data_IF_787845853277
#
_entry.id   IF_787845853277
#
_cell.length_a   1.000
_cell.length_b   1.000
_cell.length_c   1.000
_cell.angle_alpha   90.00
_cell.angle_beta   90.00
_cell.angle_gamma   90.00
#
_symmetry.space_group_name_H-M   'P 1'
#
loop_
_entity.id
_entity.type
_entity.pdbx_description
1 polymer ?
#
# COMPACT_ATOMS: atom_id res chain seq x y z
N UNK A 1 8.00 -1.09 23.92
CA UNK A 1 7.72 -0.82 22.49
C UNK A 1 8.18 0.32 21.79
N UNK A 2 9.53 0.93 22.62
CA UNK A 2 9.64 2.81 23.12
C UNK A 2 11.02 2.63 21.98
N UNK A 3 11.60 1.35 21.38
CA UNK A 3 12.81 1.49 20.42
C UNK A 3 12.83 1.46 19.22
N UNK A 4 12.07 0.89 18.56
CA UNK A 4 11.43 0.15 17.08
C UNK A 4 11.30 2.01 16.10
N UNK A 5 12.51 1.11 14.85
CA UNK A 5 12.84 2.50 14.14
C UNK A 5 13.23 4.19 14.62
N UNK A 6 14.22 3.69 15.76
CA UNK A 6 14.35 5.40 16.26
C UNK A 6 15.20 6.25 15.56
N UNK A 7 15.68 5.66 14.04
CA UNK A 7 16.37 7.01 13.03
C UNK A 7 15.41 6.67 11.98
N UNK A 8 14.66 6.47 11.76
CA UNK A 8 13.23 6.25 11.00
C UNK A 8 12.76 7.50 10.24
N UNK A 9 12.58 7.52 9.02
CA UNK A 9 12.35 9.29 8.37
C UNK A 9 10.75 8.98 8.84
N UNK A 10 9.56 8.13 8.73
CA UNK A 10 8.35 8.24 9.09
C UNK A 10 8.18 6.68 10.47
N UNK A 11 8.37 6.98 11.40
CA UNK A 11 8.70 5.88 12.36
C UNK A 11 7.20 5.56 12.74
N UNK A 12 6.53 5.99 13.19
CA UNK A 12 5.00 5.66 13.00
C UNK A 12 4.62 4.73 12.23
N UNK A 13 4.40 5.75 10.57
CA UNK A 13 4.07 4.99 9.61
C UNK A 13 4.83 3.78 9.45
N UNK A 14 6.43 3.66 9.62
CA UNK A 14 7.12 2.34 9.51
C UNK A 14 5.95 1.10 10.79
N UNK A 15 5.69 1.43 11.93
CA UNK A 15 5.48 0.81 12.90
C UNK A 15 4.17 -0.03 12.14
N UNK A 16 2.74 0.91 11.82
CA UNK A 16 1.92 0.46 11.29
C UNK A 16 2.08 -0.18 10.03
N UNK A 17 3.35 -0.18 8.98
CA UNK A 17 3.35 -1.16 7.81
C UNK A 17 3.86 -2.32 8.58
N UNK A 18 4.14 -2.50 9.39
CA UNK A 18 4.99 -3.77 10.06
C UNK A 18 3.54 -4.46 10.84
N UNK A 19 2.98 -3.74 11.68
CA UNK A 19 1.42 -3.80 12.72
C UNK A 19 0.85 -4.81 11.05
N UNK A 20 0.75 -4.18 9.98
CA UNK A 20 -0.48 -4.81 9.23
C UNK A 20 0.46 -6.08 8.32
N UNK A 21 1.76 -5.78 8.26
CA UNK A 21 2.80 -7.43 7.77
C UNK A 21 2.64 -8.53 8.53
N UNK A 22 2.15 -8.37 10.37
CA UNK A 22 2.07 -9.73 11.23
C UNK A 22 0.19 -9.69 11.06
N UNK A 23 -0.49 -8.64 10.18
CA UNK A 23 -2.07 -9.59 10.50
C UNK A 23 -2.51 -8.38 12.10
N UNK A 24 -1.31 -7.55 12.46
CA UNK A 24 -1.80 -7.36 13.74
C UNK A 24 -2.95 -5.54 13.02
N UNK A 25 -4.17 -5.99 12.96
CA UNK A 25 -5.07 -4.75 12.10
C UNK A 25 -5.35 -4.04 12.60
N UNK A 26 -5.72 -4.00 14.44
CA UNK A 26 -6.22 -3.07 15.03
C UNK A 26 -5.13 -2.26 15.26
N UNK A 27 -4.01 -3.17 15.67
CA UNK A 27 -2.94 -1.87 16.32
C UNK A 27 -2.44 -1.07 14.74
N UNK A 28 -2.45 -1.69 13.73
CA UNK A 28 -2.19 -0.84 12.29
C UNK A 28 -2.47 0.06 12.02
N UNK A 29 -3.98 0.31 12.47
CA UNK A 29 -5.37 1.06 12.04
C UNK A 29 -5.05 2.01 13.50
N UNK A 30 -5.11 1.73 14.21
CA UNK A 30 -4.42 2.50 15.69
C UNK A 30 -3.60 3.85 15.22
N UNK A 31 -1.81 2.81 14.95
CA UNK A 31 -0.82 3.61 14.53
C UNK A 31 -1.25 4.56 13.17
N UNK A 32 -1.71 4.27 12.33
CA UNK A 32 -2.07 4.80 11.34
C UNK A 32 -3.17 5.90 11.71
N UNK A 33 -4.19 5.93 12.31
CA UNK A 33 -5.32 6.31 12.86
C UNK A 33 -4.44 8.28 13.55
N UNK A 34 -3.33 7.52 14.14
CA UNK A 34 -2.35 9.04 15.16
C UNK A 34 -1.23 9.42 14.20
N UNK A 35 -1.18 8.97 13.37
CA UNK A 35 -0.48 9.18 12.07
C UNK A 35 -1.23 10.69 11.72
N UNK A 36 -1.11 11.75 11.47
CA UNK A 36 -1.35 12.92 10.71
C UNK A 36 -0.85 12.59 9.17
N UNK A 37 0.50 12.41 8.63
CA UNK A 37 0.67 12.32 7.46
C UNK A 37 0.49 11.50 6.45
N UNK A 38 1.03 11.67 5.40
CA UNK A 38 0.57 11.17 3.63
C UNK A 38 0.55 10.16 4.08
N UNK A 39 2.10 9.16 4.47
CA UNK A 39 1.97 8.10 5.09
C UNK A 39 1.28 7.26 5.99
N UNK A 40 0.89 7.92 7.12
CA UNK A 40 -0.34 7.94 8.17
C UNK A 40 -1.70 6.98 7.21
N UNK A 41 -1.86 8.20 6.22
CA UNK A 41 -3.43 8.29 5.58
C UNK A 41 -2.98 6.87 4.61
N UNK A 42 -1.43 6.96 4.30
CA UNK A 42 -1.40 5.35 3.53
C UNK A 42 -1.56 4.26 3.66
N UNK A 43 -0.91 4.02 4.93
CA UNK A 43 -1.54 2.89 5.53
C UNK A 43 -2.70 2.55 5.95
N UNK A 44 -3.00 3.40 6.10
CA UNK A 44 -5.40 3.52 5.81
C UNK A 44 -5.69 3.42 5.13
N UNK A 45 -5.26 3.79 4.09
CA UNK A 45 -5.91 3.00 2.78
C UNK A 45 -5.45 2.11 2.33
N UNK A 46 -4.36 1.28 2.22
CA UNK A 46 -4.15 -0.38 2.35
C UNK A 46 -4.93 -1.21 3.14
N UNK A 47 -5.07 -0.64 4.52
CA UNK A 47 -5.55 -1.17 5.51
C UNK A 47 -7.21 -1.74 5.07
N UNK A 48 -8.05 -0.54 4.62
CA UNK A 48 -9.30 -0.55 4.15
C UNK A 48 -9.66 -1.27 2.77
N UNK A 49 -8.23 -1.51 2.30
CA UNK A 49 -8.32 -1.56 0.91
C UNK A 49 -8.31 -3.39 0.47
N UNK A 50 -7.46 -3.91 2.04
CA UNK A 50 -7.73 -5.74 2.51
C UNK A 50 -8.82 -5.82 2.97
N UNK A 51 -9.49 -4.84 3.44
CA UNK A 51 -11.13 -4.87 4.29
C UNK A 51 -12.31 -4.69 3.32
N UNK A 52 -12.02 -4.88 2.06
CA UNK A 52 -12.99 -4.69 0.68
C UNK A 52 -13.85 -3.17 1.24
N UNK A 53 -12.94 -1.95 1.93
CA UNK A 53 -14.08 -0.98 2.06
C UNK A 53 -13.41 0.26 0.79
N UNK A 54 -13.70 -0.48 -0.40
CA UNK A 54 -13.50 0.98 -1.58
C UNK A 54 -13.40 2.67 -0.96
N UNK A 55 -14.73 2.62 -0.82
CA UNK A 55 -14.74 4.36 0.04
C UNK A 55 -14.10 4.48 1.06
N UNK A 56 -13.71 3.72 1.90
CA UNK A 56 -12.78 4.17 2.97
C UNK A 56 -11.45 4.50 2.41
N UNK A 57 -10.82 3.11 1.88
CA UNK A 57 -9.70 3.04 1.09
C UNK A 57 -9.56 4.80 0.22
N UNK A 58 -10.75 5.10 -0.94
CA UNK A 58 -10.70 6.03 -1.54
C UNK A 58 -10.44 7.32 -0.44
N UNK A 59 -11.15 7.04 0.72
CA UNK A 59 -10.96 8.62 1.32
C UNK A 59 -9.82 8.47 1.62
N UNK A 60 -8.75 8.10 2.23
CA UNK A 60 -7.55 7.69 2.46
C UNK A 60 -6.67 7.89 1.58
N UNK A 61 -6.89 7.39 0.49
CA UNK A 61 -5.95 7.73 -0.75
C UNK A 61 -6.08 9.28 -1.30
N UNK A 62 -7.34 9.78 -1.16
CA UNK A 62 -6.93 11.80 -1.45
C UNK A 62 -6.20 11.79 -0.42
N UNK A 63 -6.03 11.22 0.89
CA UNK A 63 -5.34 12.21 1.67
C UNK A 63 -3.69 12.42 1.66
N UNK A 64 -3.75 10.88 0.98
CA UNK A 64 -2.02 10.62 0.73
C UNK A 64 -1.41 11.57 -0.52
N UNK A 65 -2.73 12.35 -1.62
CA UNK A 65 -1.97 12.89 -2.45
C UNK A 65 -0.82 12.17 -3.51
N UNK A 66 0.19 13.34 -4.10
CA UNK A 66 1.41 12.72 -4.49
C UNK A 66 2.65 12.23 -3.79
N UNK A 67 2.64 10.69 -4.28
CA UNK A 67 3.97 10.17 -3.32
C UNK A 67 5.05 9.86 -4.07
N UNK A 68 6.20 9.66 -3.29
CA UNK A 68 7.55 9.42 -3.76
C UNK A 68 7.67 7.81 -3.85
N UNK A 69 6.62 7.57 -3.59
CA UNK A 69 6.95 5.56 -4.00
C UNK A 69 6.23 5.56 -5.41
N UNK A 70 5.26 6.13 -6.03
CA UNK A 70 4.35 6.35 -6.86
C UNK A 70 5.04 5.49 -7.95
N UNK A 71 6.23 6.41 -8.73
CA UNK A 71 6.91 6.35 -9.89
C UNK A 71 8.03 4.61 -9.66
N UNK A 72 8.14 4.23 -8.57
CA UNK A 72 8.82 2.97 -8.40
C UNK A 72 7.74 2.03 -8.48
N UNK A 73 6.25 2.03 -7.22
CA UNK A 73 5.21 1.33 -7.66
C UNK A 73 4.66 1.11 -9.02
N UNK A 74 4.55 1.86 -9.62
CA UNK A 74 4.60 1.61 -11.01
C UNK A 74 5.31 0.91 -12.22
N UNK A 75 6.73 1.05 -11.93
CA UNK A 75 7.25 0.67 -12.63
C UNK A 75 7.57 -1.15 -12.19
N UNK A 76 7.07 -1.64 -10.31
CA UNK A 76 7.39 -2.33 -10.11
C UNK A 76 6.18 -3.26 -10.95
N UNK A 77 4.79 -2.56 -10.67
CA UNK A 77 3.50 -3.22 -11.22
C UNK A 77 3.55 -2.89 -13.11
N UNK A 78 4.14 -2.52 -13.54
CA UNK A 78 4.22 -2.61 -14.84
C UNK A 78 5.06 -4.02 -15.35
N UNK A 79 6.50 -4.71 -14.56
CA UNK A 79 7.02 -5.67 -14.60
C UNK A 79 6.37 -6.78 -13.87
N UNK A 80 5.11 -6.67 -12.86
CA UNK A 80 4.06 -7.70 -12.70
C UNK A 80 3.28 -7.94 -13.88
N UNK A 81 2.65 -6.97 -14.23
CA UNK A 81 2.20 -6.99 -15.39
C UNK A 81 2.31 -7.45 -16.76
N UNK A 82 3.70 -7.94 -16.92
CA UNK A 82 4.27 -8.08 -18.04
C UNK A 82 4.54 -9.88 -17.43
N UNK A 83 4.69 -10.15 -16.42
CA UNK A 83 4.47 -11.50 -16.07
C UNK A 83 3.44 -12.23 -16.03
N UNK A 84 2.58 -11.46 -15.77
CA UNK A 84 1.02 -11.89 -15.96
C UNK A 84 0.32 -11.28 -16.86
N UNK A 85 0.34 -12.13 -18.07
CA UNK A 85 0.33 -11.52 -19.13
C UNK A 85 -1.32 -11.59 -19.37
N UNK A 86 -1.81 -12.99 -18.79
CA UNK A 86 -3.58 -13.47 -18.78
C UNK A 86 -4.13 -12.67 -17.59
N UNK A 87 -3.38 -11.96 -16.39
CA UNK A 87 -4.31 -10.67 -15.80
C UNK A 87 -4.97 -9.58 -16.11
N UNK A 88 -4.97 -9.02 -17.43
CA UNK A 88 -6.06 -8.40 -17.92
C UNK A 88 -5.50 -6.79 -17.37
N UNK A 89 -4.36 -6.86 -17.12
CA UNK A 89 -3.89 -5.16 -16.01
C UNK A 89 -3.80 -3.68 -16.89
N UNK A 90 -4.22 -2.99 -16.31
CA UNK A 90 -4.46 -1.94 -17.11
C UNK A 90 -4.29 -0.81 -16.49
N UNK A 91 -2.86 -0.42 -16.74
CA UNK A 91 -1.92 0.77 -15.81
C UNK A 91 -2.24 1.81 -16.35
N UNK A 92 -2.36 2.88 -15.55
CA UNK A 92 -2.09 4.12 -16.10
C UNK A 92 -0.87 4.68 -16.14
N UNK A 93 -0.64 5.83 -17.09
CA UNK A 93 1.08 6.28 -17.02
C UNK A 93 1.89 6.88 -15.61
N UNK A 94 0.96 6.98 -14.77
CA UNK A 94 1.29 7.32 -13.14
C UNK A 94 0.23 6.39 -12.53
N UNK A 95 1.06 6.23 -11.49
CA UNK A 95 0.42 5.02 -10.49
C UNK A 95 -0.89 5.80 -9.67
N UNK A 96 -2.03 5.23 -9.67
CA UNK A 96 -3.63 5.38 -9.97
C UNK A 96 -3.69 4.61 -8.42
N UNK A 97 -3.86 4.81 -7.21
CA UNK A 97 -4.38 4.08 -6.40
C UNK A 97 -5.86 3.86 -6.26
N UNK A 98 -6.99 4.79 -6.68
CA UNK A 98 -8.23 4.78 -7.11
C UNK A 98 -8.57 3.57 -8.16
N UNK A 99 -7.75 3.66 -9.64
CA UNK A 99 -7.65 2.04 -10.43
C UNK A 99 -6.66 0.94 -9.67
N UNK A 100 -6.24 1.02 -8.84
CA UNK A 100 -5.68 -0.20 -7.89
C UNK A 100 -6.55 -0.58 -6.99
N UNK A 101 -7.64 -0.06 -6.16
CA UNK A 101 -8.69 -0.37 -5.55
C UNK A 101 -9.69 -0.99 -6.86
N UNK A 102 -10.06 -0.87 -7.54
CA UNK A 102 -10.94 -1.24 -8.79
C UNK A 102 -10.31 -2.57 -9.09
N UNK A 103 -8.91 -2.49 -9.24
CA UNK A 103 -8.47 -3.90 -9.76
C UNK A 103 -8.56 -4.99 -8.40
N UNK A 104 -8.51 -4.70 -7.14
CA UNK A 104 -8.70 -5.45 -5.95
C UNK A 104 -9.69 -6.00 -5.53
N UNK A 105 -10.63 -4.91 -5.96
CA UNK A 105 -12.38 -5.34 -5.73
C UNK A 105 -12.76 -6.16 -7.45
N UNK A 106 -12.20 -6.41 -8.52
CA UNK A 106 -12.48 -7.00 -9.37
C UNK A 106 -11.61 -8.20 -9.21
N UNK A 107 -10.19 -8.55 -8.77
CA UNK A 107 -9.64 -9.52 -7.89
C UNK A 107 -9.92 -10.44 -6.81
N UNK A 108 -10.63 -9.77 -6.18
CA UNK A 108 -11.62 -10.31 -4.90
C UNK A 108 -12.82 -11.10 -5.45
N UNK A 109 -13.24 -10.57 -6.44
CA UNK A 109 -14.19 -11.77 -6.69
C UNK A 109 -13.57 -12.76 -7.69
N UNK A 110 -12.62 -13.30 -8.09
CA UNK A 110 -12.12 -14.16 -8.65
C UNK A 110 -10.78 -15.09 -7.82
N UNK A 111 -11.18 -15.60 -6.62
CA UNK A 111 -10.02 -16.38 -6.23
C UNK A 111 -9.45 -17.20 -7.47
N UNK A 112 -7.87 -17.24 -7.21
CA UNK A 112 -7.14 -18.17 -7.95
C UNK A 112 -6.84 -17.14 -9.09
N UNK A 113 -7.45 -16.55 -9.80
CA UNK A 113 -7.22 -16.05 -10.87
C UNK A 113 -5.79 -15.36 -10.99
N UNK A 114 -5.12 -15.39 -12.20
CA UNK A 114 -3.74 -14.39 -12.46
C UNK A 114 -4.04 -13.17 -12.02
N UNK A 115 -5.46 -12.70 -12.08
CA UNK A 115 -5.43 -11.00 -11.58
C UNK A 115 -5.48 -11.00 -10.05
N UNK A 116 -5.73 -12.23 -9.56
CA UNK A 116 -5.51 -12.52 -7.63
C UNK A 116 -4.12 -12.20 -7.46
N UNK A 117 -3.62 -13.13 -8.02
CA UNK A 117 -2.16 -13.16 -7.87
C UNK A 117 -1.31 -12.12 -8.43
N UNK A 118 -1.48 -11.40 -9.39
CA UNK A 118 -0.61 -10.32 -9.59
C UNK A 118 -1.36 -8.98 -8.88
N UNK A 119 -2.52 -8.87 -8.41
CA UNK A 119 -3.15 -7.94 -7.63
C UNK A 119 -1.67 -8.10 -6.09
N UNK A 120 -1.86 -9.27 -5.38
CA UNK A 120 -1.50 -9.67 -4.28
C UNK A 120 -0.14 -9.23 -4.38
N UNK A 121 0.94 -9.62 -5.43
CA UNK A 121 2.00 -9.32 -5.88
C UNK A 121 2.06 -7.38 -5.81
N UNK A 122 1.59 -6.88 -6.65
CA UNK A 122 1.64 -5.56 -6.43
C UNK A 122 1.02 -4.77 -4.93
N UNK A 123 0.39 -5.26 -4.30
CA UNK A 123 -0.16 -5.18 -3.05
C UNK A 123 0.86 -5.69 -2.25
N UNK A 124 2.04 -6.81 -2.39
CA UNK A 124 3.36 -6.33 -1.61
C UNK A 124 4.02 -5.71 -1.69
N UNK A 125 4.41 -5.29 -3.50
CA UNK A 125 5.81 -4.81 -4.04
C UNK A 125 4.91 -2.99 -3.31
N UNK A 126 4.03 -2.46 -2.92
CA UNK A 126 3.48 -1.23 -2.55
C UNK A 126 3.69 -1.21 -0.97
N UNK A 127 3.71 -2.34 -0.29
CA UNK A 127 3.87 -2.34 0.90
C UNK A 127 5.08 -2.17 1.41
N UNK A 128 6.08 -3.01 0.34
CA UNK A 128 7.43 -2.96 0.98
C UNK A 128 8.06 -1.83 0.38
N UNK A 129 7.35 -1.29 -0.44
CA UNK A 129 8.26 0.52 -0.82
C UNK A 129 7.56 1.19 -0.34
N UNK A 130 6.65 1.49 0.69
CA UNK A 130 6.13 2.74 1.64
C UNK A 130 6.52 2.24 2.79
N UNK A 131 6.98 0.63 3.28
CA UNK A 131 7.75 0.59 4.59
C UNK A 131 9.18 0.78 4.27
N UNK A 132 9.42 0.89 3.13
CA UNK A 132 11.21 1.03 3.34
C UNK A 132 11.08 2.54 2.99
N UNK A 133 10.31 3.43 2.77
CA UNK A 133 10.37 4.97 2.53
C UNK A 133 10.12 5.22 3.54
N UNK A 134 9.09 4.63 4.97
CA UNK A 134 8.82 4.77 6.25
C UNK A 134 10.09 4.78 7.08
N UNK A 135 10.59 3.40 7.15
CA UNK A 135 11.82 2.76 7.73
C UNK A 135 13.41 3.66 7.53
N UNK A 136 13.49 3.69 6.17
CA UNK A 136 14.66 4.37 6.11
C UNK A 136 15.49 5.66 6.47
N UNK A 137 16.77 5.60 7.38
CA UNK A 137 17.02 6.43 7.67
C UNK A 137 17.14 7.96 7.41
N UNK A 138 16.69 8.65 8.49
CA UNK A 138 16.62 10.37 8.55
C UNK A 138 18.23 10.67 7.90
N UNK A 139 18.34 11.26 6.46
CA UNK A 139 19.33 11.99 6.62
C UNK A 139 19.23 13.59 7.34
N UNK A 140 20.62 13.72 8.11
CA UNK A 140 20.88 14.70 9.46
C UNK A 140 21.01 15.71 8.13
#
# INVERSE_FOLDING_TARGET
MDELFPSAHARQAALAGLYLYFSCRDEAHEVAQADSSAEGSYWHGILHRQEPDAENASYWFRRVGKHPVFPGLLQAAEAIALAHPDAGLHLAKAWDPFAFIEICERASKQPGSELEHAACEIQRAEWQRLFDYCARRSSY
#
